data_IF_799845844672
#
_entry.id   IF_799845844672
#
_cell.length_a   1.000
_cell.length_b   1.000
_cell.length_c   1.000
_cell.angle_alpha   90.00
_cell.angle_beta   90.00
_cell.angle_gamma   90.00
#
_symmetry.space_group_name_H-M   'P 1'
#
loop_
_entity.id
_entity.type
_entity.pdbx_description
1 polymer ?
#
# COMPACT_ATOMS: atom_id res chain seq x y z
N UNK A 1 -2.65 -21.44 10.61
CA UNK A 1 -2.22 -22.76 10.10
C UNK A 1 -0.98 -23.66 10.57
N UNK A 2 -0.85 -24.86 10.92
CA UNK A 2 0.13 -25.45 11.49
C UNK A 2 0.58 -26.33 10.54
N UNK A 3 1.92 -25.58 10.11
CA UNK A 3 3.16 -25.88 9.08
C UNK A 3 4.43 -25.31 9.36
N UNK A 4 5.38 -25.84 8.84
CA UNK A 4 6.67 -25.72 9.46
C UNK A 4 6.82 -23.72 8.55
N UNK A 5 7.29 -22.53 9.25
CA UNK A 5 7.47 -20.99 8.58
C UNK A 5 6.55 -20.21 9.53
N UNK A 6 7.36 -19.11 9.18
CA UNK A 6 6.29 -17.55 9.85
C UNK A 6 6.00 -17.45 8.34
N UNK A 7 4.37 -17.35 8.56
CA UNK A 7 3.64 -16.66 7.61
C UNK A 7 2.98 -16.34 8.20
N UNK A 8 2.15 -15.22 7.02
CA UNK A 8 1.62 -13.68 7.41
C UNK A 8 -0.01 -14.66 6.44
N UNK A 9 -0.72 -14.20 7.48
CA UNK A 9 -2.45 -14.09 6.51
C UNK A 9 -2.63 -12.71 6.13
N UNK A 10 -3.03 -12.68 4.99
CA UNK A 10 -3.57 -11.41 4.47
C UNK A 10 -4.61 -11.16 5.32
N UNK A 11 -4.08 -9.69 5.69
CA UNK A 11 -5.15 -9.17 6.74
C UNK A 11 -5.40 -7.57 6.52
N UNK A 12 -6.13 -7.17 6.97
CA UNK A 12 -6.65 -5.82 6.94
C UNK A 12 -7.16 -5.30 8.07
N UNK A 13 -6.40 -4.37 8.87
CA UNK A 13 -6.62 -2.84 9.57
C UNK A 13 -7.52 -1.92 8.97
N UNK A 14 -8.25 -2.24 10.09
CA UNK A 14 -9.21 -1.07 9.76
C UNK A 14 -9.12 -0.30 10.78
N UNK A 15 -9.78 1.38 11.03
CA UNK A 15 -9.42 2.61 11.41
C UNK A 15 -8.08 2.76 12.20
N UNK A 16 -7.10 2.82 11.05
CA UNK A 16 -5.65 3.07 11.16
C UNK A 16 -5.87 4.68 11.22
N UNK A 17 -4.43 4.74 11.80
CA UNK A 17 -3.88 6.06 12.19
C UNK A 17 -2.89 6.22 11.52
N UNK A 18 -2.91 7.22 10.47
CA UNK A 18 -1.63 7.56 9.66
C UNK A 18 -0.55 7.59 10.44
N UNK A 19 -0.04 8.55 11.55
CA UNK A 19 1.00 8.37 12.47
C UNK A 19 1.80 7.07 13.36
N UNK A 20 0.56 5.99 13.30
CA UNK A 20 1.30 4.89 13.50
C UNK A 20 2.51 4.15 13.28
N UNK A 21 3.37 3.90 13.50
CA UNK A 21 4.69 3.68 13.58
C UNK A 21 4.39 2.62 12.03
N UNK A 22 3.64 1.70 12.05
CA UNK A 22 3.60 0.52 11.40
C UNK A 22 2.75 0.83 9.95
N UNK A 23 2.30 1.99 9.37
CA UNK A 23 1.67 2.88 9.00
C UNK A 23 2.93 3.55 8.30
N UNK A 24 3.49 4.23 8.82
CA UNK A 24 4.64 4.90 8.19
C UNK A 24 5.81 3.78 7.55
N UNK A 25 6.23 2.86 8.54
CA UNK A 25 7.18 2.05 8.17
C UNK A 25 6.49 0.95 7.13
N UNK A 26 7.72 1.10 6.09
CA UNK A 26 6.66 -0.14 4.58
C UNK A 26 7.41 -1.43 5.33
N UNK A 27 6.08 -2.29 5.61
CA UNK A 27 6.01 -3.77 5.82
C UNK A 27 5.55 -4.42 4.33
N UNK A 28 6.68 -5.52 3.79
CA UNK A 28 6.29 -6.27 2.54
C UNK A 28 5.70 -7.75 3.22
N UNK A 29 4.49 -6.84 3.45
CA UNK A 29 3.65 -8.16 3.87
C UNK A 29 1.80 -8.63 2.79
N UNK A 30 1.31 -9.20 2.75
CA UNK A 30 0.16 -8.67 2.31
C UNK A 30 -1.32 -8.42 2.96
N UNK A 31 -0.46 -7.23 3.80
CA UNK A 31 -1.66 -6.46 4.79
C UNK A 31 -2.36 -4.94 4.40
N UNK A 32 -2.91 -4.48 4.40
CA UNK A 32 -3.59 -3.12 4.17
C UNK A 32 -4.19 -2.39 5.27
N UNK A 33 -3.62 -1.28 5.23
CA UNK A 33 -4.40 -0.17 6.73
C UNK A 33 -5.49 0.78 5.32
N UNK A 34 -6.67 0.50 6.62
CA UNK A 34 -7.67 1.49 5.85
C UNK A 34 -8.33 2.47 6.86
N UNK A 35 -8.00 3.71 6.74
CA UNK A 35 -8.16 5.01 6.98
C UNK A 35 -9.06 5.61 6.48
N UNK A 36 -10.20 6.45 7.16
CA UNK A 36 -11.04 6.97 6.91
C UNK A 36 -10.89 9.08 6.72
N UNK A 37 -11.42 9.62 5.32
CA UNK A 37 -11.22 10.84 5.37
C UNK A 37 -12.81 11.29 4.96
N UNK A 38 -12.65 13.09 5.11
CA UNK A 38 -13.75 13.25 4.65
C UNK A 38 -14.08 14.25 3.55
N UNK A 39 -12.69 15.08 3.13
CA UNK A 39 -12.42 16.31 2.59
C UNK A 39 -11.41 15.55 1.54
N UNK A 40 -11.33 15.94 0.00
CA UNK A 40 -10.32 15.36 -0.43
C UNK A 40 -8.37 15.50 -0.43
N UNK A 41 -8.36 16.75 0.04
CA UNK A 41 -7.34 17.33 0.40
C UNK A 41 -6.54 17.13 1.57
N UNK A 42 -7.59 16.61 2.44
CA UNK A 42 -6.92 16.04 3.48
C UNK A 42 -6.51 13.87 3.21
N UNK A 43 -7.45 13.46 2.64
CA UNK A 43 -6.96 12.51 1.45
C UNK A 43 -5.54 12.19 1.14
N UNK A 44 -5.33 13.75 0.45
CA UNK A 44 -3.87 14.02 -0.56
C UNK A 44 -2.85 14.47 0.47
N UNK A 45 -3.02 14.72 1.70
CA UNK A 45 -2.20 15.10 2.76
C UNK A 45 -2.17 13.99 3.51
N UNK A 46 -2.67 12.59 3.85
CA UNK A 46 -2.61 11.53 4.19
C UNK A 46 -1.70 10.59 3.64
N UNK A 47 -2.44 10.53 2.35
CA UNK A 47 -1.86 9.86 1.11
C UNK A 47 -0.11 10.50 1.31
N UNK A 48 0.24 11.75 1.11
CA UNK A 48 1.18 12.15 1.01
C UNK A 48 2.53 12.22 2.06
N UNK A 49 1.82 11.97 3.88
CA UNK A 49 2.26 11.90 4.64
C UNK A 49 3.11 10.73 4.97
N UNK A 50 4.08 10.03 4.12
CA UNK A 50 4.42 8.73 4.15
C UNK A 50 6.26 9.86 3.59
N UNK A 51 7.24 8.85 4.18
CA UNK A 51 8.75 9.50 3.19
C UNK A 51 8.62 8.90 2.11
N UNK A 52 8.25 7.74 1.25
CA UNK A 52 7.96 7.10 0.39
C UNK A 52 7.25 7.41 -0.85
N UNK A 53 7.70 7.56 -1.57
CA UNK A 53 6.86 8.22 -3.17
C UNK A 53 6.79 7.46 -4.52
N UNK A 54 6.99 6.22 -4.16
CA UNK A 54 7.02 5.39 -5.23
C UNK A 54 5.57 5.50 -6.37
N UNK A 55 4.66 5.03 -5.89
CA UNK A 55 3.18 4.70 -6.31
C UNK A 55 2.46 5.06 -5.97
N UNK A 56 1.32 5.63 -6.17
CA UNK A 56 0.27 5.97 -6.25
C UNK A 56 -0.88 5.91 -6.62
N UNK A 57 -2.61 5.23 -6.30
CA UNK A 57 -3.71 5.24 -7.22
C UNK A 57 -4.49 6.07 -6.18
N UNK A 58 -5.21 6.66 -7.11
CA UNK A 58 -6.83 7.20 -7.40
C UNK A 58 -7.87 6.06 -7.50
N UNK A 59 -8.92 5.78 -7.08
CA UNK A 59 -10.21 5.05 -7.42
C UNK A 59 -11.21 6.16 -7.72
N UNK A 60 -11.88 6.67 -9.18
CA UNK A 60 -13.17 8.01 -8.93
C UNK A 60 -13.10 7.97 -10.61
N UNK A 61 -14.93 8.45 -10.58
CA UNK A 61 -15.61 9.03 -11.81
C UNK A 61 -15.35 10.55 -11.90
N UNK A 62 -14.96 11.24 -10.53
CA UNK A 62 -15.05 12.50 -11.02
C UNK A 62 -13.83 12.96 -11.08
N UNK A 63 -14.43 13.44 -12.51
CA UNK A 63 -12.61 14.47 -13.10
C UNK A 63 -12.19 15.42 -12.55
N UNK A 64 -12.76 16.28 -11.40
CA UNK A 64 -12.07 17.52 -10.92
C UNK A 64 -11.37 16.56 -9.41
N UNK A 65 -11.31 15.91 -9.53
CA UNK A 65 -11.11 14.83 -8.26
C UNK A 65 -9.46 14.09 -9.07
N UNK A 66 -9.84 13.26 -10.19
CA UNK A 66 -8.75 12.92 -10.86
C UNK A 66 -7.89 13.87 -11.51
N UNK A 67 -7.88 15.16 -11.63
CA UNK A 67 -7.39 16.52 -11.97
C UNK A 67 -6.23 16.62 -10.82
N UNK A 68 -6.88 16.96 -10.16
CA UNK A 68 -6.37 17.29 -8.68
C UNK A 68 -5.28 16.55 -8.23
N UNK A 69 -5.76 14.98 -8.01
CA UNK A 69 -4.74 14.27 -7.68
C UNK A 69 -3.43 13.62 -8.50
N UNK A 70 -3.78 13.81 -10.27
CA UNK A 70 -2.69 14.00 -11.27
C UNK A 70 -2.06 15.24 -10.76
N UNK A 71 -2.13 16.45 -10.44
CA UNK A 71 -1.71 17.78 -10.44
C UNK A 71 -0.44 18.23 -9.84
N UNK A 72 0.15 18.80 -10.01
CA UNK A 72 1.13 19.14 -8.72
C UNK A 72 0.65 19.61 -7.46
N UNK A 73 -0.65 19.48 -7.03
CA UNK A 73 -0.64 20.26 -5.75
C UNK A 73 -1.66 18.29 -5.21
N UNK A 74 -1.35 17.62 -6.33
CA UNK A 74 -2.09 16.15 -5.91
C UNK A 74 -1.26 15.53 -5.32
N UNK A 75 -1.45 14.10 -5.75
CA UNK A 75 0.01 12.61 -5.50
C UNK A 75 1.72 13.21 -5.86
N UNK A 76 1.83 13.06 -4.80
CA UNK A 76 3.97 13.64 -4.70
C UNK A 76 4.85 12.39 -4.99
N UNK A 77 3.89 11.33 -5.42
CA UNK A 77 4.91 10.14 -6.02
C UNK A 77 5.26 9.74 -7.07
N UNK A 78 6.08 9.60 -7.96
CA UNK A 78 6.54 9.32 -9.05
C UNK A 78 5.90 8.74 -9.88
N UNK A 79 4.50 7.73 -9.37
CA UNK A 79 3.90 7.16 -10.58
C UNK A 79 2.51 7.07 -9.70
N UNK A 80 1.64 8.03 -10.98
CA UNK A 80 0.32 7.96 -10.18
C UNK A 80 -0.80 7.76 -11.11
N UNK A 81 -2.07 6.50 -10.67
CA UNK A 81 -2.68 6.10 -11.33
C UNK A 81 -4.19 6.53 -10.99
N UNK A 82 -5.31 6.16 -11.97
CA UNK A 82 -6.70 6.23 -11.68
C UNK A 82 -7.09 4.98 -12.46
N UNK A 83 -8.03 4.81 -11.19
CA UNK A 83 -8.76 3.40 -11.19
C UNK A 83 -8.01 1.89 -11.23
N UNK A 84 -6.99 1.84 -10.69
CA UNK A 84 -6.18 1.00 -10.86
C UNK A 84 -5.27 0.73 -9.69
N UNK A 85 -4.99 -0.06 -9.31
CA UNK A 85 -4.04 -0.46 -7.79
C UNK A 85 -2.84 0.25 -8.09
N UNK A 86 -2.02 0.29 -6.89
CA UNK A 86 -0.36 0.53 -6.84
C UNK A 86 0.55 -0.04 -7.91
N UNK A 87 0.02 -1.30 -8.29
CA UNK A 87 1.25 -2.13 -9.08
C UNK A 87 0.48 -1.84 -10.36
N UNK A 88 1.54 -2.45 -11.12
CA UNK A 88 1.77 -2.07 -12.56
C UNK A 88 2.47 -1.61 -13.04
N UNK A 89 3.93 -1.33 -13.08
CA UNK A 89 4.53 -0.37 -14.04
C UNK A 89 4.55 -0.98 -15.39
N UNK A 90 4.26 0.30 -16.34
CA UNK A 90 4.41 0.34 -17.87
C UNK A 90 5.97 0.12 -18.05
N UNK A 91 6.58 -1.02 -18.93
CA UNK A 91 7.66 -1.08 -18.88
C UNK A 91 8.56 -0.02 -19.78
N UNK A 92 7.20 0.76 -21.05
CA UNK A 92 8.09 1.55 -21.69
C UNK A 92 7.86 3.43 -20.57
N UNK A 93 7.27 3.55 -20.02
CA UNK A 93 7.14 4.68 -18.81
C UNK A 93 8.60 4.70 -18.46
N UNK A 94 8.67 6.36 -18.08
CA UNK A 94 10.17 6.86 -17.65
C UNK A 94 9.93 6.35 -15.98
N UNK A 95 10.74 5.49 -15.39
CA UNK A 95 10.43 4.66 -13.93
C UNK A 95 11.19 5.61 -13.34
N UNK A 96 10.72 6.33 -12.08
CA UNK A 96 11.80 7.02 -11.13
C UNK A 96 10.76 7.23 -10.19
N UNK A 97 10.59 6.84 -8.67
CA UNK A 97 9.98 7.05 -7.54
C UNK A 97 10.04 8.81 -7.18
N UNK A 98 9.54 8.75 -6.34
CA UNK A 98 9.94 10.81 -5.79
C UNK A 98 10.32 10.37 -4.35
N UNK A 99 10.59 11.07 -3.42
CA UNK A 99 11.30 11.42 -2.19
C UNK A 99 12.13 10.42 -2.00
N UNK A 100 11.68 9.75 -0.44
CA UNK A 100 13.02 9.10 -0.51
C UNK A 100 13.08 7.84 -1.17
N UNK A 101 12.21 7.05 -2.23
CA UNK A 101 12.11 6.69 -3.61
C UNK A 101 12.64 6.79 -4.27
N UNK A 102 12.90 8.10 -5.28
CA UNK A 102 13.74 8.28 -6.19
C UNK A 102 15.01 9.05 -6.21
N UNK A 103 15.32 10.06 -5.29
CA UNK A 103 16.21 10.43 -4.92
C UNK A 103 17.66 9.38 -4.48
N UNK A 104 17.18 8.42 -4.02
CA UNK A 104 18.86 6.94 -3.82
C UNK A 104 18.52 7.67 -2.04
N UNK A 105 17.20 7.86 -1.50
CA UNK A 105 17.54 8.14 0.00
C UNK A 105 17.29 6.94 0.62
N UNK A 106 17.04 5.21 0.45
CA UNK A 106 17.24 4.35 1.31
C UNK A 106 18.53 3.94 1.40
N UNK A 107 18.51 3.57 2.18
CA UNK A 107 20.36 3.49 2.94
C UNK A 107 21.36 2.32 1.85
N UNK A 108 20.39 1.55 0.95
CA UNK A 108 21.28 1.12 -0.07
C UNK A 108 21.32 2.50 -1.78
N UNK A 109 20.03 3.05 -1.76
CA UNK A 109 19.93 4.12 -2.70
C UNK A 109 21.23 5.59 -2.37
N UNK A 110 21.47 5.30 -1.46
CA UNK A 110 22.15 6.87 -0.68
C UNK A 110 23.46 6.17 -1.20
N UNK A 111 23.83 4.99 -0.74
CA UNK A 111 25.10 4.87 -1.26
C UNK A 111 25.64 4.42 -2.64
N UNK A 112 24.61 4.02 -3.42
CA UNK A 112 24.67 4.27 -4.90
C UNK A 112 24.97 5.64 -5.36
N UNK A 113 23.92 6.29 -5.26
CA UNK A 113 23.67 7.62 -5.66
C UNK A 113 25.00 8.19 -5.21
N UNK A 114 25.43 7.96 -4.08
CA UNK A 114 26.85 8.69 -3.37
C UNK A 114 27.77 8.35 -4.27
N UNK A 115 28.34 6.94 -4.72
CA UNK A 115 29.18 6.54 -4.88
C UNK A 115 28.93 7.16 -7.13
N UNK A 116 27.94 6.47 -7.54
CA UNK A 116 27.50 7.06 -9.17
C UNK A 116 28.09 8.72 -8.58
N UNK A 117 27.42 9.55 -7.82
CA UNK A 117 27.80 11.00 -8.14
C UNK A 117 29.35 10.92 -8.11
N UNK A 118 29.95 10.83 -7.49
CA UNK A 118 31.61 10.47 -7.40
C UNK A 118 32.09 10.49 -8.67
N UNK A 119 31.51 9.78 -9.81
CA UNK A 119 31.94 9.84 -11.25
C UNK A 119 31.57 11.05 -12.21
N UNK A 120 31.00 12.03 -11.45
CA UNK A 120 30.40 13.15 -12.25
C UNK A 120 29.86 13.37 -13.94
N UNK A 121 29.29 12.10 -14.62
CA UNK A 121 29.04 11.90 -15.80
C UNK A 121 28.09 10.74 -16.14
N UNK A 122 27.94 10.31 -14.85
CA UNK A 122 26.89 8.84 -14.70
C UNK A 122 25.55 9.28 -13.90
N UNK A 123 24.16 9.26 -15.04
CA UNK A 123 23.39 9.65 -14.09
C UNK A 123 22.29 8.11 -13.57
N UNK A 124 21.90 8.03 -12.43
CA UNK A 124 21.06 6.93 -11.78
C UNK A 124 19.98 7.13 -11.71
N UNK A 125 18.72 6.18 -12.61
CA UNK A 125 17.60 6.31 -12.08
C UNK A 125 16.81 5.18 -10.69
N UNK A 126 16.67 5.82 -9.63
CA UNK A 126 16.64 4.76 -8.38
C UNK A 126 15.61 4.31 -8.13
N UNK A 127 14.47 3.28 -8.14
CA UNK A 127 13.35 2.89 -7.87
C UNK A 127 13.77 1.82 -6.72
N UNK A 128 13.70 2.39 -5.24
CA UNK A 128 13.47 1.83 -4.06
C UNK A 128 12.12 1.70 -3.67
N UNK A 129 12.57 1.81 -2.04
CA UNK A 129 10.90 0.93 -1.66
C UNK A 129 10.02 1.89 -1.25
N UNK A 130 8.90 1.59 -1.48
CA UNK A 130 7.48 2.77 -1.67
C UNK A 130 6.30 1.90 -0.25
N UNK A 131 5.99 3.10 -0.02
CA UNK A 131 4.69 2.94 1.28
C UNK A 131 3.56 2.90 0.67
N UNK A 132 2.91 2.58 -0.64
CA UNK A 132 1.79 3.27 -1.40
C UNK A 132 0.30 3.14 -1.17
N UNK A 133 0.36 4.36 -1.26
CA UNK A 133 -1.59 4.33 -1.04
C UNK A 133 -2.25 4.63 -1.73
N UNK A 134 -3.63 4.31 -1.91
CA UNK A 134 -4.41 4.45 -2.60
C UNK A 134 -6.06 5.35 -2.43
N UNK A 135 -6.56 6.12 -3.02
CA UNK A 135 -7.38 7.21 -2.51
C UNK A 135 -8.65 6.32 -3.14
N UNK A 136 -9.87 5.82 -2.59
CA UNK A 136 -11.22 5.61 -3.02
C UNK A 136 -11.89 6.95 -2.42
N UNK A 137 -12.71 8.00 -4.08
CA UNK A 137 -13.33 8.81 -3.25
C UNK A 137 -15.22 8.10 -3.49
N UNK A 138 -15.80 9.05 -3.00
CA UNK A 138 -17.61 8.90 -2.95
C UNK A 138 -17.90 8.69 -4.10
N UNK A 139 -17.32 8.40 -5.61
CA UNK A 139 -18.07 8.55 -6.76
C UNK A 139 -17.31 7.32 -7.61
N UNK A 140 -16.37 6.35 -7.07
CA UNK A 140 -15.62 5.67 -7.28
C UNK A 140 -16.41 4.39 -7.23
N UNK A 141 -16.31 2.94 -8.57
CA UNK A 141 -16.60 1.78 -8.35
C UNK A 141 -15.97 1.26 -7.37
N UNK A 142 -16.60 1.09 -6.34
CA UNK A 142 -16.39 -0.15 -5.26
C UNK A 142 -16.02 -1.25 -5.68
N UNK A 143 -16.66 -2.19 -6.68
CA UNK A 143 -16.06 -3.74 -6.98
C UNK A 143 -14.52 -3.64 -7.85
N UNK A 144 -14.38 -2.34 -8.65
CA UNK A 144 -13.60 -2.06 -9.19
C UNK A 144 -12.20 -1.90 -8.18
N UNK A 145 -12.71 -1.01 -7.28
CA UNK A 145 -11.40 -0.72 -6.27
C UNK A 145 -11.26 -1.66 -5.40
N UNK A 146 -12.10 -2.20 -5.18
CA UNK A 146 -12.06 -3.56 -4.15
C UNK A 146 -10.88 -4.61 -4.42
N UNK A 147 -11.14 -4.82 -6.09
CA UNK A 147 -10.44 -5.83 -6.74
C UNK A 147 -9.32 -5.57 -7.28
N UNK A 148 -8.84 -4.56 -7.92
CA UNK A 148 -7.54 -3.78 -8.04
C UNK A 148 -6.72 -3.18 -6.15
N UNK A 149 -7.39 -3.08 -5.06
CA UNK A 149 -6.30 -3.34 -4.12
C UNK A 149 -6.44 -4.51 -3.43
N UNK A 150 -7.28 -5.38 -3.18
CA UNK A 150 -6.75 -6.48 -3.21
C UNK A 150 -5.77 -7.27 -4.26
N UNK A 151 -5.53 -7.45 -5.55
CA UNK A 151 -4.49 -7.39 -6.12
C UNK A 151 -3.49 -7.03 -5.79
N UNK A 152 -3.36 -6.03 -6.03
CA UNK A 152 -2.07 -4.62 -5.78
C UNK A 152 -1.69 -5.58 -3.67
N UNK A 153 -2.27 -5.71 -3.28
CA UNK A 153 -1.98 -5.66 -1.81
C UNK A 153 -1.24 -7.22 -1.56
N UNK A 154 -2.14 -8.25 -2.16
CA UNK A 154 -2.18 -9.42 -1.86
C UNK A 154 -0.94 -10.51 -2.46
N UNK A 155 -1.08 -10.01 -4.08
CA UNK A 155 -0.01 -9.90 -5.25
C UNK A 155 1.13 -10.47 -5.08
N UNK A 156 1.89 -11.66 -5.57
CA UNK A 156 3.26 -12.15 -4.65
C UNK A 156 3.21 -11.81 -3.70
N UNK A 157 2.15 -12.17 -2.38
CA UNK A 157 1.99 -12.21 -1.55
C UNK A 157 2.42 -10.97 -0.44
N UNK A 158 2.32 -9.52 -1.29
CA UNK A 158 2.11 -8.14 -1.25
C UNK A 158 3.69 -7.88 -1.05
N UNK A 159 4.86 -8.74 -1.94
CA UNK A 159 6.39 -8.42 -1.70
C UNK A 159 6.50 -7.65 -2.77
N UNK A 160 6.04 -6.53 -3.42
CA UNK A 160 6.01 -5.71 -4.23
C UNK A 160 6.68 -4.38 -3.77
N UNK A 161 7.84 -3.46 -4.48
CA UNK A 161 8.06 -2.15 -4.01
C UNK A 161 6.72 -1.15 -4.40
N UNK A 162 6.13 -1.82 -5.51
CA UNK A 162 4.49 -0.86 -5.68
C UNK A 162 3.11 -1.82 -5.33
N UNK A 163 3.15 -2.27 -4.10
CA UNK A 163 2.16 -3.19 -3.49
C UNK A 163 1.43 -2.15 -2.55
N UNK A 164 -0.22 -1.95 -3.22
CA UNK A 164 -0.82 -1.41 -2.41
C UNK A 164 -1.20 -1.86 -0.61
N UNK A 165 -0.82 -0.64 -0.10
CA UNK A 165 -0.75 -0.88 1.58
C UNK A 165 -1.54 0.16 2.49
N UNK A 166 -1.87 0.61 1.51
CA UNK A 166 -2.47 2.42 2.60
C UNK A 166 -3.66 2.47 1.35
N UNK A 167 -5.01 1.99 2.26
CA UNK A 167 -6.23 2.99 1.71
C UNK A 167 -6.98 3.43 2.29
N UNK A 168 -7.16 4.55 1.53
CA UNK A 168 -8.14 6.08 2.28
C UNK A 168 -9.21 6.09 1.23
N UNK A 169 -10.08 5.68 2.01
CA UNK A 169 -11.27 5.86 1.61
C UNK A 169 -12.30 6.81 2.18
N UNK A 170 -12.99 7.76 1.69
CA UNK A 170 -13.98 8.45 1.80
C UNK A 170 -15.21 8.07 2.85
N UNK A 171 -15.50 8.32 3.78
CA UNK A 171 -16.27 7.99 4.39
C UNK A 171 -17.92 7.30 4.52
N UNK A 172 -17.96 8.29 3.62
CA UNK A 172 -19.63 7.89 3.21
C UNK A 172 -19.20 6.35 2.31
N UNK A 173 -18.10 5.90 1.99
CA UNK A 173 -18.08 4.58 1.22
C UNK A 173 -16.90 3.82 2.06
N UNK A 174 -16.64 4.01 3.10
CA UNK A 174 -15.73 2.78 3.59
C UNK A 174 -16.00 1.67 4.21
N UNK A 175 -17.42 1.88 4.84
CA UNK A 175 -17.73 0.70 5.30
C UNK A 175 -17.89 -0.33 4.14
N UNK A 176 -19.36 0.16 3.07
CA UNK A 176 -19.23 -0.90 2.04
C UNK A 176 -17.67 -1.61 1.25
N UNK A 177 -16.96 -0.66 1.12
CA UNK A 177 -15.58 -1.01 0.71
C UNK A 177 -14.95 -1.96 1.31
N UNK A 178 -14.64 -1.77 3.02
CA UNK A 178 -14.33 -2.92 3.52
C UNK A 178 -14.87 -4.42 3.33
N UNK A 179 -16.04 -4.40 3.52
CA UNK A 179 -17.13 -5.53 3.20
C UNK A 179 -16.92 -6.30 1.95
N UNK A 180 -16.45 -5.52 0.81
CA UNK A 180 -15.94 -6.16 -0.91
C UNK A 180 -14.51 -6.56 -0.62
N UNK A 181 -13.49 -5.73 0.11
CA UNK A 181 -12.23 -6.35 0.68
C UNK A 181 -12.30 -7.40 1.25
N UNK A 182 -13.38 -7.90 2.64
CA UNK A 182 -13.00 -8.89 3.34
C UNK A 182 -13.85 -10.14 2.16
N UNK A 183 -14.19 -9.92 1.33
CA UNK A 183 -14.66 -10.62 0.33
C UNK A 183 -13.92 -11.37 -0.71
N UNK A 184 -13.01 -10.07 -0.78
CA UNK A 184 -11.81 -10.56 -1.81
C UNK A 184 -11.13 -11.00 -1.02
N UNK A 185 -10.36 -10.80 0.10
CA UNK A 185 -9.45 -11.51 0.97
C UNK A 185 -9.69 -13.09 0.99
N UNK A 186 -11.58 -13.12 1.94
CA UNK A 186 -11.43 -14.51 2.13
C UNK A 186 -11.39 -15.26 0.69
N UNK A 187 -11.68 -15.03 -0.32
CA UNK A 187 -11.14 -16.22 -1.73
C UNK A 187 -9.54 -16.14 -1.96
N UNK A 188 -8.44 -15.44 -1.05
CA UNK A 188 -7.39 -15.99 -1.38
C UNK A 188 -6.84 -17.24 -0.23
N UNK A 189 -6.61 -17.88 -1.85
CA UNK A 189 -6.39 -19.50 -0.92
C UNK A 189 -3.98 -18.88 -0.92
N UNK A 190 -3.96 -19.29 0.30
CA UNK A 190 -2.32 -19.16 0.47
C UNK A 190 -1.81 -20.41 0.85
N UNK A 191 -0.76 -20.94 0.18
CA UNK A 191 -0.67 -22.29 0.25
C UNK A 191 0.75 -22.35 -0.91
N UNK A 192 1.44 -23.66 -1.11
CA UNK A 192 2.50 -23.88 -1.75
C UNK A 192 2.52 -23.67 -3.08
N UNK A 193 3.12 -23.17 -3.97
CA UNK A 193 3.19 -22.10 -5.31
C UNK A 193 3.62 -23.20 -6.35
N UNK A 194 3.72 -24.56 -6.02
CA UNK A 194 3.76 -25.33 -6.95
C UNK A 194 2.25 -26.43 -6.72
N UNK A 195 1.28 -26.16 -6.08
CA UNK A 195 0.45 -26.54 -6.23
C UNK A 195 -1.09 -25.80 -6.60
N UNK A 196 -1.78 -26.67 -7.98
CA UNK A 196 -2.68 -26.19 -8.13
C UNK A 196 -3.82 -24.85 -7.66
N UNK A 197 -3.91 -24.05 -8.05
CA UNK A 197 -4.85 -23.12 -7.30
C UNK A 197 -4.72 -22.20 -6.25
N UNK A 198 -3.60 -22.54 -6.11
CA UNK A 198 -2.64 -21.45 -5.04
C UNK A 198 -2.84 -19.89 -5.51
N UNK A 199 -3.32 -18.97 -5.01
CA UNK A 199 -2.83 -17.20 -5.54
C UNK A 199 -1.81 -17.27 -4.93
N UNK A 200 -1.62 -17.24 -3.73
CA UNK A 200 -0.63 -16.40 -2.80
C UNK A 200 0.15 -17.31 -2.19
N UNK A 201 1.86 -17.87 -2.64
CA UNK A 201 2.69 -18.48 -2.17
C UNK A 201 3.21 -18.50 -1.00
N UNK A 202 3.35 -19.71 -0.07
CA UNK A 202 4.12 -19.73 1.05
C UNK A 202 5.58 -19.29 1.30
N UNK A 203 5.66 -17.65 1.77
CA UNK A 203 6.95 -16.56 2.11
C UNK A 203 6.81 -16.93 3.65
N UNK A 204 8.01 -17.24 3.95
CA UNK A 204 8.51 -16.68 5.40
C UNK A 204 8.92 -15.15 5.39
N UNK A 205 7.99 -14.36 6.20
CA UNK A 205 9.02 -13.30 6.53
C UNK A 205 8.71 -12.85 8.42
N UNK A 206 9.61 -13.32 9.04
CA UNK A 206 9.59 -13.22 10.05
C UNK A 206 9.56 -11.50 10.58
N UNK A 207 10.44 -10.82 9.53
CA UNK A 207 9.49 -9.26 10.28
C UNK A 207 8.36 -8.87 9.82
N UNK A 208 7.42 -9.98 8.97
CA UNK A 208 6.37 -8.94 8.98
C UNK A 208 5.23 -9.43 10.60
N UNK A 209 5.53 -10.95 11.23
CA UNK A 209 4.63 -11.09 12.39
C UNK A 209 5.03 -10.16 13.59
N UNK A 210 6.50 -9.58 13.35
CA UNK A 210 7.24 -8.50 14.23
C UNK A 210 5.88 -7.24 13.80
N UNK A 211 5.98 -6.63 12.80
CA UNK A 211 5.37 -5.63 12.55
C UNK A 211 3.73 -5.61 12.45
N UNK A 212 2.64 -6.60 12.72
CA UNK A 212 1.64 -6.93 12.59
C UNK A 212 1.41 -7.03 14.52
N UNK A 213 2.61 -7.78 15.12
CA UNK A 213 2.57 -7.55 16.65
C UNK A 213 3.02 -6.17 17.28
N UNK A 214 3.71 -5.34 15.99
CA UNK A 214 3.79 -3.85 16.70
C UNK A 214 2.80 -2.88 16.17
N UNK A 215 1.58 -3.46 15.72
CA UNK A 215 -0.36 -2.48 15.41
C UNK A 215 -0.58 -3.04 16.25
N UNK A 216 -0.76 -4.22 16.66
CA UNK A 216 -1.60 -4.65 18.07
C UNK A 216 -1.17 -4.66 18.96
N UNK A 217 -0.30 -3.50 19.61
CA UNK A 217 0.07 -3.17 20.90
C UNK A 217 -0.53 -1.64 20.89
N UNK A 218 -0.40 -0.79 20.25
CA UNK A 218 -1.22 0.80 20.14
C UNK A 218 -2.84 0.30 20.19
N UNK A 219 -3.19 -0.83 19.58
CA UNK A 219 -4.58 -1.09 19.15
C UNK A 219 -5.37 -1.95 20.76
N UNK A 220 -4.65 -2.25 21.57
CA UNK A 220 -4.36 -3.11 23.02
C UNK A 220 -5.07 -2.31 24.12
N UNK A 221 -5.02 -0.42 24.37
CA UNK A 221 -5.44 0.06 25.27
C UNK A 221 -6.39 1.45 25.07
N UNK A 222 -7.90 0.29 24.97
CA UNK A 222 -8.94 1.14 25.81
C UNK A 222 -10.74 0.25 25.41
N UNK A 223 -10.87 -0.60 26.66
CA UNK A 223 -12.31 -0.22 26.75
C UNK A 223 -13.08 -1.82 25.81
N UNK A 224 -13.31 -2.95 26.62
CA UNK A 224 -13.96 -3.98 26.17
C UNK A 224 -15.02 -3.89 25.21
N UNK A 225 -14.73 -4.30 23.82
CA UNK A 225 -15.82 -4.72 23.19
C UNK A 225 -15.20 -5.58 21.88
N UNK A 226 -15.57 -6.67 21.78
CA UNK A 226 -14.92 -7.90 21.21
C UNK A 226 -14.49 -6.73 19.52
N UNK A 227 -13.06 -7.52 19.23
CA UNK A 227 -12.67 -7.10 18.34
C UNK A 227 -12.78 -7.38 16.79
N UNK A 228 -13.36 -5.37 16.19
CA UNK A 228 -13.54 -5.37 15.03
C UNK A 228 -12.56 -5.22 14.03
N UNK A 229 -11.71 -4.98 14.67
CA UNK A 229 -10.22 -4.03 13.91
C UNK A 229 -9.03 -5.14 13.19
N UNK A 230 -9.22 -5.97 12.92
CA UNK A 230 -8.05 -6.96 12.15
C UNK A 230 -8.70 -8.02 11.43
N UNK A 231 -9.53 -8.28 10.70
CA UNK A 231 -10.33 -9.20 9.55
C UNK A 231 -9.25 -9.76 8.72
#
# INVERSE_FOLDING_TARGET
>A
MDRPGDFVEPTIIVDARNEWPCVQEETFAPLIYVMEYENLEDAINLHNGVAQGLASGIHSTHVGNIELFLSAAGSDCGIAKVNMGTTGADVGAAFGGEKETGGGSSGVGRKVANIVGRHLGRRALLECSGNNGCIVDETADLKLAAAAITFGAVGTSGQRCTSTRRVIAHRSIAAPLVELLKKAYGRVVVGDPVEDGILVGDRYCRFCSIALARCSRPASRRVGQQDRRVV
#
